data_IF_440817857126
#
_entry.id   IF_440817857126
#
_cell.length_a   1.000
_cell.length_b   1.000
_cell.length_c   1.000
_cell.angle_alpha   90.00
_cell.angle_beta   90.00
_cell.angle_gamma   90.00
#
_symmetry.space_group_name_H-M   'P 1'
#
loop_
_entity.id
_entity.type
_entity.pdbx_description
1 polymer ?
#
# COMPACT_ATOMS: atom_id res chain seq x y z
N UNK A 1 -23.96 5.24 -8.37
CA UNK A 1 -23.42 4.65 -9.36
C UNK A 1 -22.77 3.04 -8.67
N UNK A 2 -21.89 2.96 -8.00
CA UNK A 2 -21.14 1.72 -7.83
C UNK A 2 -22.46 0.72 -6.66
N UNK A 3 -23.07 1.43 -5.53
CA UNK A 3 -24.13 0.59 -5.28
C UNK A 3 -25.72 0.22 -6.05
N UNK A 4 -25.51 0.71 -7.21
CA UNK A 4 -26.49 0.44 -8.54
C UNK A 4 -25.85 -0.99 -9.24
N UNK A 5 -24.86 -0.79 -9.62
CA UNK A 5 -23.81 -1.88 -10.26
C UNK A 5 -24.03 -3.01 -9.13
N UNK A 6 -23.97 -2.97 -7.80
CA UNK A 6 -23.80 -4.14 -6.70
C UNK A 6 -25.75 -4.63 -6.70
N UNK A 7 -26.13 -3.84 -6.85
CA UNK A 7 -27.66 -4.37 -6.93
C UNK A 7 -28.19 -5.15 -8.05
N UNK A 8 -27.21 -4.26 -9.13
CA UNK A 8 -27.94 -5.18 -10.69
C UNK A 8 -26.90 -6.61 -10.71
N UNK A 9 -26.19 -6.57 -10.15
CA UNK A 9 -25.09 -8.07 -10.42
C UNK A 9 -25.69 -8.93 -8.92
N UNK A 10 -25.98 -7.92 -7.81
CA UNK A 10 -27.23 -9.21 -6.89
C UNK A 10 -28.15 -9.72 -7.41
N UNK A 11 -29.01 -9.42 -8.21
CA UNK A 11 -30.30 -10.18 -9.10
C UNK A 11 -29.91 -10.67 -9.69
N UNK A 12 -28.62 -10.82 -10.86
CA UNK A 12 -28.08 -11.86 -11.25
C UNK A 12 -27.35 -12.93 -10.96
N UNK A 13 -27.09 -12.72 -9.69
CA UNK A 13 -26.49 -13.80 -9.21
C UNK A 13 -27.15 -14.28 -7.83
N UNK A 14 -28.58 -14.00 -8.04
CA UNK A 14 -30.27 -15.02 -6.91
C UNK A 14 -30.08 -15.81 -7.41
N UNK A 15 -29.69 -16.30 -9.11
CA UNK A 15 -29.77 -17.84 -9.26
C UNK A 15 -29.16 -18.39 -8.74
N UNK A 16 -27.78 -18.16 -7.92
CA UNK A 16 -27.03 -19.06 -6.94
C UNK A 16 -27.70 -19.64 -6.02
N UNK A 17 -28.24 -20.85 -5.92
CA UNK A 17 -29.24 -21.75 -4.96
C UNK A 17 -28.49 -22.13 -3.82
N UNK A 18 -26.77 -21.47 -3.75
CA UNK A 18 -26.44 -22.38 -1.97
C UNK A 18 -26.77 -21.54 -1.21
N UNK A 19 -27.51 -22.35 -0.55
CA UNK A 19 -28.15 -21.95 0.97
C UNK A 19 -26.85 -22.11 2.60
N UNK A 20 -26.33 -20.89 2.81
CA UNK A 20 -25.53 -20.87 3.70
C UNK A 20 -24.22 -20.80 3.53
N UNK A 21 -23.89 -19.97 4.99
CA UNK A 21 -22.41 -20.16 5.21
C UNK A 21 -21.89 -21.24 5.40
N UNK A 22 -20.49 -21.91 4.81
CA UNK A 22 -19.88 -22.88 5.14
C UNK A 22 -18.11 -22.62 4.97
N UNK A 23 -17.51 -23.49 5.46
CA UNK A 23 -15.90 -23.39 4.48
C UNK A 23 -15.96 -23.22 3.21
N UNK A 24 -14.81 -22.04 2.76
CA UNK A 24 -14.40 -21.47 1.84
C UNK A 24 -15.75 -21.44 0.58
N UNK A 25 -17.16 -21.14 1.34
CA UNK A 25 -18.45 -20.47 0.45
C UNK A 25 -18.75 -19.77 1.29
N UNK A 26 -18.64 -17.91 1.26
CA UNK A 26 -19.91 -17.10 1.62
C UNK A 26 -21.02 -17.42 0.56
N UNK A 27 -21.94 -17.34 1.60
CA UNK A 27 -23.52 -16.92 1.10
C UNK A 27 -23.24 -15.91 -0.09
N UNK A 28 -24.91 -15.67 -0.71
CA UNK A 28 -24.73 -14.21 -1.50
C UNK A 28 -25.00 -13.31 -0.38
N UNK A 29 -25.91 -13.59 0.85
CA UNK A 29 -26.11 -12.15 1.61
C UNK A 29 -25.23 -11.59 2.17
N UNK A 30 -23.85 -12.29 3.00
CA UNK A 30 -22.60 -11.83 2.96
C UNK A 30 -21.59 -11.35 2.02
N UNK A 31 -21.65 -11.94 0.96
CA UNK A 31 -20.92 -11.28 -0.57
C UNK A 31 -22.04 -10.09 -0.53
N UNK A 32 -22.71 -10.18 -0.44
CA UNK A 32 -24.03 -8.74 -0.83
C UNK A 32 -24.19 -7.51 0.01
N UNK A 33 -22.95 -8.12 1.56
CA UNK A 33 -23.04 -7.12 2.45
C UNK A 33 -22.01 -6.17 1.96
N UNK A 34 -22.28 -5.26 1.55
CA UNK A 34 -20.75 -4.45 1.08
C UNK A 34 -20.18 -3.55 2.36
N UNK A 35 -20.48 -3.49 3.35
CA UNK A 35 -19.76 -2.67 4.54
C UNK A 35 -18.74 -3.63 4.97
N UNK A 36 -18.80 -4.64 5.26
CA UNK A 36 -18.03 -5.31 5.89
C UNK A 36 -16.93 -7.08 5.04
N UNK A 37 -15.97 -6.91 5.35
CA UNK A 37 -15.29 -7.74 4.36
C UNK A 37 -14.36 -8.87 5.53
N UNK A 38 -13.94 -10.40 5.11
CA UNK A 38 -13.63 -11.22 5.94
C UNK A 38 -12.99 -10.62 6.89
N UNK A 39 -11.56 -10.18 6.02
CA UNK A 39 -10.33 -9.69 6.67
C UNK A 39 -10.32 -8.66 7.55
N UNK A 40 -10.92 -7.87 7.78
CA UNK A 40 -11.30 -6.83 9.29
C UNK A 40 -11.26 -7.69 10.10
N UNK A 41 -11.87 -8.88 9.99
CA UNK A 41 -12.13 -9.74 11.21
C UNK A 41 -10.82 -9.74 12.29
N UNK A 42 -11.27 -9.11 13.22
CA UNK A 42 -9.92 -8.49 14.68
C UNK A 42 -10.71 -10.10 15.63
N UNK A 43 -11.55 -10.42 15.87
CA UNK A 43 -12.08 -10.99 16.85
C UNK A 43 -11.24 -13.14 16.89
N UNK A 44 -11.21 -13.40 18.08
CA UNK A 44 -11.04 -14.96 17.57
C UNK A 44 -9.63 -15.34 17.24
N UNK A 45 -8.58 -13.93 16.36
CA UNK A 45 -7.32 -14.12 15.81
C UNK A 45 -6.41 -14.48 16.80
N UNK A 46 -6.27 -14.16 18.26
CA UNK A 46 -5.33 -14.58 19.06
C UNK A 46 -5.34 -15.69 19.29
N UNK A 47 -6.46 -16.10 19.01
CA UNK A 47 -5.78 -18.19 19.50
C UNK A 47 -5.10 -18.37 18.32
N UNK A 48 -5.06 -18.45 17.16
CA UNK A 48 -4.00 -18.61 16.43
C UNK A 48 -3.04 -18.00 16.29
N UNK A 49 -2.15 -16.85 17.08
CA UNK A 49 -1.08 -15.68 17.91
C UNK A 49 -0.69 -14.92 16.61
N UNK A 50 -2.06 -14.50 15.80
CA UNK A 50 -2.27 -13.50 14.89
C UNK A 50 -2.18 -12.37 15.77
N UNK A 51 -1.41 -11.18 15.83
CA UNK A 51 -1.56 -10.33 16.66
C UNK A 51 -1.95 -9.16 16.21
N UNK A 52 -3.89 -9.14 15.49
CA UNK A 52 -4.28 -8.07 15.01
C UNK A 52 -5.21 -7.43 15.78
N UNK A 53 -4.84 -5.96 14.79
CA UNK A 53 -5.84 -5.26 15.91
C UNK A 53 -6.91 -4.28 15.00
N UNK A 54 -7.68 -3.41 15.50
CA UNK A 54 -8.58 -2.38 15.10
C UNK A 54 -7.28 -1.79 13.81
N UNK A 55 -5.90 -1.13 14.19
CA UNK A 55 -4.77 -0.20 13.99
C UNK A 55 -3.67 -1.05 13.47
N UNK A 56 -3.72 -2.26 12.97
CA UNK A 56 -2.71 -3.27 12.12
C UNK A 56 -3.27 -3.92 11.23
N UNK A 57 -4.74 -3.98 11.11
CA UNK A 57 -4.89 -5.13 10.16
C UNK A 57 -5.23 -5.22 9.23
N UNK A 58 -5.00 -3.86 8.59
CA UNK A 58 -4.20 -3.30 7.27
C UNK A 58 -3.34 -3.77 6.58
N UNK A 59 -2.34 -3.32 7.12
CA UNK A 59 -0.83 -3.68 7.29
C UNK A 59 -0.79 -5.31 6.93
N UNK A 60 -1.53 -5.93 7.91
CA UNK A 60 -0.78 -7.49 8.03
C UNK A 60 -2.27 -8.34 7.23
N UNK A 61 -3.36 -8.01 6.44
CA UNK A 61 -3.37 -8.74 5.76
C UNK A 61 -3.64 -8.92 3.65
N UNK A 62 -3.33 -9.24 3.41
CA UNK A 62 -3.62 -9.17 1.98
C UNK A 62 -4.47 -8.79 1.27
N UNK A 63 -5.61 -8.69 1.85
CA UNK A 63 -6.97 -7.84 1.29
C UNK A 63 -7.11 -6.52 1.31
N UNK A 64 -6.10 -5.95 2.10
CA UNK A 64 -6.13 -4.17 1.99
C UNK A 64 -4.72 -4.28 1.21
N UNK A 65 -4.39 -4.89 0.57
CA UNK A 65 -3.22 -4.63 -0.47
C UNK A 65 -3.99 -4.32 -1.50
N UNK A 66 -3.80 -2.56 -2.43
CA UNK A 66 -4.16 -1.80 -2.97
C UNK A 66 -4.31 -2.68 -4.27
N UNK A 67 -3.22 -3.93 -4.87
CA UNK A 67 -3.17 -4.81 -6.44
C UNK A 67 -3.13 -6.16 -5.56
N UNK A 68 -3.29 -6.29 -4.41
CA UNK A 68 -2.81 -7.70 -4.40
C UNK A 68 -4.42 -8.29 -3.12
N UNK A 69 -4.97 -7.30 -3.09
CA UNK A 69 -6.42 -6.95 -2.63
C UNK A 69 -7.34 -7.59 -3.71
N UNK A 70 -7.33 -7.20 -4.96
CA UNK A 70 -8.21 -7.21 -5.72
C UNK A 70 -7.94 -9.22 -5.93
N UNK A 71 -7.02 -10.04 -5.84
CA UNK A 71 -6.96 -10.79 -5.73
C UNK A 71 -6.94 -11.75 -4.52
N UNK A 72 -6.73 -11.44 -3.76
CA UNK A 72 -6.74 -11.82 -2.70
C UNK A 72 -7.82 -11.71 -2.08
N UNK A 73 -8.22 -10.23 -1.47
CA UNK A 73 -9.48 -9.55 -0.69
C UNK A 73 -10.45 -10.52 -1.49
N UNK A 74 -10.38 -10.39 -3.32
CA UNK A 74 -11.57 -10.77 -3.88
C UNK A 74 -12.00 -12.52 -3.73
N UNK A 75 -11.23 -13.73 -3.32
CA UNK A 75 -10.91 -14.69 -3.53
C UNK A 75 -11.60 -14.58 -1.48
N UNK A 76 -10.73 -13.97 -0.35
CA UNK A 76 -11.28 -13.47 0.71
C UNK A 76 -12.96 -13.86 0.98
N UNK A 77 -13.39 -13.08 -0.01
CA UNK A 77 -14.64 -12.55 0.45
C UNK A 77 -15.71 -13.80 0.02
N UNK A 78 -14.73 -14.22 -1.13
CA UNK A 78 -15.65 -15.82 -1.84
C UNK A 78 -16.14 -17.15 -0.99
N UNK A 79 -14.88 -16.68 -0.17
CA UNK A 79 -14.50 -17.85 0.61
C UNK A 79 -14.97 -18.13 2.03
N UNK A 80 -15.08 -16.80 2.44
CA UNK A 80 -15.18 -16.38 3.98
C UNK A 80 -13.98 -16.63 4.83
N UNK A 81 -12.97 -16.07 4.34
CA UNK A 81 -11.65 -16.15 4.89
C UNK A 81 -10.61 -15.19 4.76
N UNK A 82 -9.32 -14.90 5.29
CA UNK A 82 -8.47 -13.43 5.82
C UNK A 82 -7.17 -14.27 5.34
N UNK A 83 -6.52 -13.52 4.38
CA UNK A 83 -5.18 -13.75 3.85
C UNK A 83 -4.17 -13.29 4.72
N UNK A 84 -2.97 -13.39 5.44
CA UNK A 84 -2.33 -12.63 6.07
C UNK A 84 -0.77 -12.10 5.22
N UNK A 85 -0.35 -11.42 5.55
CA UNK A 85 0.77 -10.99 5.33
C UNK A 85 2.07 -11.86 5.71
N UNK A 86 3.36 -11.59 5.29
CA UNK A 86 5.13 -12.07 5.84
C UNK A 86 5.13 -12.19 6.82
N UNK A 87 4.49 -11.41 7.77
CA UNK A 87 4.56 -11.74 9.23
C UNK A 87 3.63 -13.10 10.18
N UNK A 88 2.93 -13.59 9.51
CA UNK A 88 1.86 -14.59 9.75
C UNK A 88 2.32 -15.49 8.63
N UNK A 89 3.55 -15.69 8.51
CA UNK A 89 3.79 -16.39 7.50
C UNK A 89 2.51 -17.13 5.97
N UNK A 90 2.24 -16.13 5.64
CA UNK A 90 0.94 -16.24 4.57
C UNK A 90 -0.10 -17.17 5.05
N UNK A 91 -0.38 -17.29 6.35
CA UNK A 91 -1.35 -18.07 6.70
C UNK A 91 -2.63 -17.53 6.18
N UNK A 92 -3.85 -18.28 6.35
CA UNK A 92 -4.89 -18.10 5.68
C UNK A 92 -5.99 -18.43 6.78
N UNK A 93 -6.79 -17.78 7.48
CA UNK A 93 -8.44 -18.02 8.47
C UNK A 93 -9.35 -18.49 7.71
N UNK A 94 -10.00 -19.26 8.40
CA UNK A 94 -11.57 -19.00 8.55
C UNK A 94 -12.29 -17.84 9.15
N UNK A 95 -12.78 -17.26 8.71
CA UNK A 95 -14.01 -16.37 9.13
C UNK A 95 -15.26 -16.90 9.71
N UNK A 96 -16.11 -17.06 10.38
CA UNK A 96 -17.42 -17.44 10.65
C UNK A 96 -17.53 -16.83 12.00
N UNK A 97 -19.08 -17.16 12.70
CA UNK A 97 -19.74 -16.36 13.99
C UNK A 97 -19.14 -17.25 15.00
N UNK A 98 -18.66 -16.71 16.13
CA UNK A 98 -18.42 -17.13 17.53
C UNK A 98 -19.80 -17.41 18.23
N UNK A 99 -19.46 -18.18 19.28
CA UNK A 99 -20.81 -18.68 20.34
C UNK A 99 -21.81 -16.97 20.95
N UNK A 100 -21.28 -16.33 20.20
CA UNK A 100 -22.37 -15.13 20.48
C UNK A 100 -22.94 -14.53 18.76
N UNK A 101 -22.44 -15.21 18.08
CA UNK A 101 -22.95 -14.96 16.77
C UNK A 101 -22.16 -14.05 16.29
N UNK A 102 -21.34 -13.50 16.48
CA UNK A 102 -20.23 -11.76 16.15
C UNK A 102 -19.01 -12.44 15.70
N UNK A 103 -19.10 -12.13 14.21
CA UNK A 103 -17.89 -12.42 13.20
C UNK A 103 -16.70 -12.52 14.06
N UNK A 104 -15.92 -13.94 13.81
CA UNK A 104 -14.30 -14.25 14.13
C UNK A 104 -13.92 -15.28 13.75
N UNK A 105 -12.28 -15.10 13.83
CA UNK A 105 -11.66 -16.10 13.24
C UNK A 105 -11.94 -17.02 13.85
N UNK A 106 -12.07 -18.64 13.33
CA UNK A 106 -12.19 -19.85 13.92
C UNK A 106 -11.58 -21.21 13.55
N UNK A 107 -11.00 -21.05 12.55
CA UNK A 107 -9.89 -22.13 12.34
C UNK A 107 -8.90 -21.47 11.25
N UNK A 108 -7.87 -21.97 11.20
CA UNK A 108 -6.88 -22.22 10.15
C UNK A 108 -7.57 -22.65 8.88
N UNK A 109 -7.23 -22.17 7.69
CA UNK A 109 -7.74 -21.88 6.27
C UNK A 109 -6.25 -22.65 5.60
N UNK A 110 -6.74 -23.57 4.52
CA UNK A 110 -5.43 -23.81 3.73
C UNK A 110 -5.93 -22.59 2.19
N UNK A 111 -4.62 -22.35 2.33
CA UNK A 111 -4.71 -21.36 0.80
C UNK A 111 -4.99 -21.41 -0.38
N UNK A 112 -4.16 -22.71 -0.80
CA UNK A 112 -4.30 -23.48 -2.02
C UNK A 112 -5.79 -23.70 -1.97
N UNK A 113 -6.91 -24.05 -1.20
CA UNK A 113 -8.08 -24.37 -1.20
C UNK A 113 -8.94 -23.18 -1.21
N UNK A 114 -8.47 -21.85 -0.90
CA UNK A 114 -9.23 -21.28 -0.54
C UNK A 114 -9.49 -20.62 -2.48
N UNK A 115 -8.20 -20.53 -3.08
CA UNK A 115 -8.16 -20.52 -4.58
C UNK A 115 -8.80 -21.38 -5.26
N UNK A 116 -8.66 -22.65 -5.00
CA UNK A 116 -9.52 -23.76 -5.95
C UNK A 116 -10.83 -23.86 -5.38
N UNK A 117 -11.57 -23.23 -4.56
CA UNK A 117 -13.04 -23.01 -4.11
C UNK A 117 -13.72 -21.58 -5.23
N UNK A 118 -12.53 -20.49 -4.90
CA UNK A 118 -12.68 -19.58 -6.03
C UNK A 118 -13.21 -20.20 -7.11
N UNK A 119 -12.19 -20.43 -8.01
CA UNK A 119 -12.50 -21.34 -9.49
C UNK A 119 -13.47 -22.04 -9.15
N UNK A 120 -14.05 -22.65 -7.92
CA UNK A 120 -15.29 -23.66 -8.25
C UNK A 120 -16.95 -22.25 -8.23
N UNK A 121 -16.43 -21.37 -7.64
CA UNK A 121 -17.27 -20.35 -7.40
C UNK A 121 -17.58 -19.55 -8.88
N UNK A 122 -16.27 -19.14 -9.36
CA UNK A 122 -16.22 -18.60 -10.58
C UNK A 122 -16.80 -19.57 -11.75
N UNK A 123 -16.77 -20.45 -11.77
CA UNK A 123 -17.36 -21.65 -12.75
C UNK A 123 -18.77 -22.34 -12.74
N UNK A 124 -19.49 -22.18 -11.23
CA UNK A 124 -20.74 -22.20 -10.87
C UNK A 124 -21.48 -20.67 -11.18
N UNK A 125 -21.66 -19.27 -10.73
CA UNK A 125 -21.82 -18.22 -10.77
C UNK A 125 -20.34 -16.80 -11.01
N UNK A 126 -20.28 -16.47 -12.55
CA UNK A 126 -19.30 -15.79 -12.83
C UNK A 126 -20.09 -14.46 -11.87
N UNK A 127 -21.48 -14.14 -11.86
CA UNK A 127 -22.00 -13.05 -10.78
C UNK A 127 -21.75 -13.05 -9.85
N UNK A 128 -21.32 -13.86 -9.28
CA UNK A 128 -21.01 -13.96 -7.73
C UNK A 128 -20.00 -13.19 -7.40
N UNK A 129 -18.68 -13.56 -8.90
CA UNK A 129 -17.50 -13.05 -8.69
C UNK A 129 -17.59 -12.13 -8.60
N UNK A 130 -18.49 -11.24 -9.53
CA UNK A 130 -18.31 -9.64 -9.93
C UNK A 130 -18.77 -8.86 -9.07
N UNK A 131 -19.68 -9.39 -8.23
CA UNK A 131 -20.48 -8.76 -6.69
C UNK A 131 -19.12 -8.60 -5.70
N UNK A 132 -18.12 -9.87 -5.50
CA UNK A 132 -17.29 -9.88 -4.66
C UNK A 132 -16.39 -8.96 -4.84
N UNK A 133 -15.94 -8.88 -6.41
CA UNK A 133 -14.59 -7.60 -6.88
C UNK A 133 -15.34 -6.59 -6.53
N UNK A 134 -16.53 -5.80 -7.10
CA UNK A 134 -17.08 -4.65 -6.60
C UNK A 134 -17.10 -4.26 -4.99
N UNK A 135 -17.56 -5.64 -4.61
CA UNK A 135 -17.09 -5.31 -2.92
C UNK A 135 -15.56 -5.43 -2.08
N UNK A 136 -15.07 -5.50 -2.97
CA UNK A 136 -13.30 -5.44 -3.02
C UNK A 136 -13.56 -3.86 -3.09
N UNK A 137 -13.21 -3.77 -4.55
CA UNK A 137 -12.99 -2.23 -4.87
C UNK A 137 -13.30 -1.16 -4.18
N UNK A 138 -15.10 -1.28 -3.12
CA UNK A 138 -15.71 -0.33 -2.30
C UNK A 138 -14.78 -0.22 -1.22
N UNK A 139 -14.34 -1.70 -0.82
CA UNK A 139 -13.45 -1.77 0.67
C UNK A 139 -12.10 -0.84 -0.07
N UNK A 140 -11.16 -1.59 -1.00
CA UNK A 140 -10.09 -0.71 -1.10
C UNK A 140 -10.41 1.33 -1.07
N UNK A 141 -11.30 1.59 -2.12
CA UNK A 141 -11.24 2.76 -2.05
C UNK A 141 -11.86 3.96 -0.59
N UNK A 142 -12.91 2.81 0.21
CA UNK A 142 -13.01 3.45 1.91
C UNK A 142 -11.66 3.53 2.62
N UNK A 143 -10.71 2.33 2.23
CA UNK A 143 -9.45 2.47 3.60
C UNK A 143 -8.22 3.57 2.65
N UNK A 144 -8.38 3.93 1.54
CA UNK A 144 -7.62 4.71 1.16
C UNK A 144 -7.71 6.67 1.69
N UNK A 145 -9.31 6.99 1.93
CA UNK A 145 -9.32 7.77 2.56
C UNK A 145 -9.77 8.05 4.21
N UNK A 146 -8.80 6.48 4.88
CA UNK A 146 -8.65 6.79 6.10
C UNK A 146 -7.90 7.32 6.99
N UNK A 147 -7.93 7.49 8.10
CA UNK A 147 -7.00 7.92 8.92
C UNK A 147 -6.02 6.99 8.78
N UNK A 148 -5.81 6.16 8.77
CA UNK A 148 -4.71 4.67 8.97
C UNK A 148 -3.64 4.63 7.33
N UNK A 149 -4.56 5.04 6.55
CA UNK A 149 -3.94 5.04 5.12
C UNK A 149 -4.13 3.78 4.91
N UNK A 150 -4.13 2.98 3.50
CA UNK A 150 -3.58 2.22 3.09
C UNK A 150 -2.46 1.85 2.60
N UNK A 151 -1.60 0.84 2.61
CA UNK A 151 0.21 0.25 2.50
C UNK A 151 0.34 0.37 1.16
N UNK A 152 1.22 1.03 0.61
CA UNK A 152 1.52 0.64 -1.06
C UNK A 152 1.48 -0.94 -1.33
N UNK A 153 1.46 -0.78 -2.74
CA UNK A 153 1.29 -1.97 -3.10
C UNK A 153 2.30 -3.17 -2.88
N UNK A 154 2.18 -4.58 -2.77
CA UNK A 154 2.83 -5.50 -2.49
C UNK A 154 4.02 -5.45 -1.33
N UNK A 155 3.67 -4.45 0.14
CA UNK A 155 4.26 -4.57 0.63
C UNK A 155 4.33 -5.31 1.81
N UNK A 156 2.92 -5.93 1.46
CA UNK A 156 2.70 -7.19 2.68
C UNK A 156 3.39 -8.00 2.47
N UNK A 157 3.92 -8.72 1.37
CA UNK A 157 4.45 -9.92 0.87
C UNK A 157 6.10 -9.86 0.83
N UNK A 158 6.91 -8.66 0.93
CA UNK A 158 8.51 -8.16 1.33
C UNK A 158 8.38 -7.80 2.69
N UNK A 159 7.79 -7.21 3.49
CA UNK A 159 8.43 -6.50 4.69
C UNK A 159 7.07 -6.53 5.74
N UNK A 160 7.69 -6.41 6.84
CA UNK A 160 6.74 -7.05 8.28
C UNK A 160 5.77 -5.48 8.33
N UNK A 161 4.59 -5.73 9.15
CA UNK A 161 3.56 -4.79 9.04
C UNK A 161 3.61 -3.98 10.12
N UNK A 162 4.52 -3.89 10.79
CA UNK A 162 4.74 -2.40 12.11
C UNK A 162 5.65 -1.73 10.91
N UNK A 163 6.29 -2.02 9.99
CA UNK A 163 7.19 -1.22 8.84
C UNK A 163 6.06 -0.79 8.08
N UNK A 164 5.17 -1.41 7.54
CA UNK A 164 4.06 -0.74 6.23
C UNK A 164 3.58 0.08 7.65
N UNK A 165 2.98 0.35 8.46
CA UNK A 165 2.75 0.86 9.54
C UNK A 165 3.12 2.49 9.52
N UNK A 166 4.25 2.31 10.10
CA UNK A 166 4.78 3.40 10.17
C UNK A 166 4.90 4.07 8.60
N UNK A 167 5.30 3.53 7.35
CA UNK A 167 5.68 3.77 6.12
C UNK A 167 3.87 4.91 6.09
N UNK A 168 2.67 3.97 6.19
CA UNK A 168 1.33 4.63 5.72
C UNK A 168 1.45 5.91 7.07
N UNK A 169 2.11 6.22 8.08
CA UNK A 169 1.50 7.23 9.62
C UNK A 169 2.71 8.37 9.09
N UNK A 170 3.61 7.86 8.12
CA UNK A 170 4.75 8.52 7.94
C UNK A 170 4.37 9.51 6.49
N UNK A 171 3.09 8.98 6.08
CA UNK A 171 1.96 9.53 5.13
C UNK A 171 2.80 8.80 3.73
N UNK A 172 3.44 7.95 3.78
CA UNK A 172 4.38 6.93 2.65
C UNK A 172 2.88 6.10 2.37
N UNK A 173 1.50 6.29 1.63
CA UNK A 173 0.61 5.30 1.95
C UNK A 173 0.05 5.92 0.34
N UNK A 174 -0.89 4.72 0.21
CA UNK A 174 -1.24 4.23 -1.73
C UNK A 174 -2.56 5.36 -2.05
N UNK A 175 -2.96 6.24 -0.82
CA UNK A 175 -3.83 7.29 -1.58
C UNK A 175 -3.15 8.15 -2.53
N UNK A 176 -1.61 8.66 -1.95
CA UNK A 176 -0.62 9.47 -2.59
C UNK A 176 -0.33 9.18 -3.99
N UNK A 177 -0.37 8.07 -4.06
CA UNK A 177 -0.19 6.64 -5.68
C UNK A 177 -1.32 6.97 -6.17
N UNK A 178 -2.43 6.60 -5.73
CA UNK A 178 -3.51 6.38 -6.88
C UNK A 178 -3.88 7.90 -6.71
N UNK A 179 -3.56 8.61 -6.49
CA UNK A 179 -3.71 10.24 -7.06
C UNK A 179 -3.19 10.38 -8.14
N UNK A 180 -1.87 9.82 -8.49
CA UNK A 180 -1.13 9.63 -9.77
C UNK A 180 -1.66 8.48 -10.59
N UNK A 181 -2.25 7.64 -10.52
CA UNK A 181 -3.33 7.06 -10.90
C UNK A 181 -4.63 7.11 -11.91
N UNK A 182 -4.94 8.49 -11.12
CA UNK A 182 -6.11 9.32 -11.73
C UNK A 182 -5.50 10.39 -12.76
N UNK A 183 -4.25 10.39 -12.69
CA UNK A 183 -3.58 11.55 -13.98
C UNK A 183 -3.08 10.31 -15.01
N UNK A 184 -2.59 8.93 -14.58
CA UNK A 184 -2.49 7.81 -16.13
C UNK A 184 -1.10 7.19 -15.79
N UNK A 185 -1.83 5.87 -16.40
CA UNK A 185 -1.02 4.58 -15.95
C UNK A 185 0.77 4.92 -15.98
N UNK A 186 1.59 5.68 -16.90
CA UNK A 186 2.64 5.74 -16.95
C UNK A 186 3.17 6.88 -15.24
N UNK A 187 1.91 7.75 -15.19
CA UNK A 187 2.29 8.13 -14.12
C UNK A 187 2.64 7.37 -12.76
N UNK A 188 1.62 6.92 -12.53
CA UNK A 188 1.59 5.90 -11.59
C UNK A 188 3.12 4.55 -11.38
N UNK A 189 3.73 4.32 -12.66
CA UNK A 189 4.60 3.52 -12.37
C UNK A 189 5.53 4.44 -11.83
N UNK A 190 5.66 5.22 -12.93
CA UNK A 190 7.24 6.52 -12.36
C UNK A 190 7.07 6.75 -10.79
N UNK A 191 5.90 6.99 -10.28
CA UNK A 191 5.84 7.18 -9.09
C UNK A 191 6.20 5.62 -8.17
N UNK A 192 5.57 4.52 -8.22
CA UNK A 192 5.83 3.32 -8.26
C UNK A 192 7.34 3.15 -8.08
N UNK A 193 8.11 3.25 -9.13
CA UNK A 193 9.41 3.31 -9.18
C UNK A 193 10.12 4.80 -8.06
N UNK A 194 9.83 4.98 -8.01
CA UNK A 194 10.53 6.41 -7.24
C UNK A 194 10.37 5.87 -5.88
N UNK A 195 9.26 5.42 -5.38
CA UNK A 195 8.93 4.90 -4.11
C UNK A 195 9.81 3.47 -4.31
N UNK A 196 9.87 2.65 -4.74
CA UNK A 196 10.87 1.51 -5.03
C UNK A 196 12.76 2.19 -4.31
N UNK A 197 12.72 2.89 -4.94
CA UNK A 197 13.90 4.02 -4.85
C UNK A 197 14.16 4.85 -3.37
N UNK A 198 12.96 5.19 -3.10
CA UNK A 198 12.28 5.90 -1.91
C UNK A 198 13.04 4.72 -0.53
N UNK A 199 12.43 3.79 -0.69
CA UNK A 199 12.73 2.38 0.30
C UNK A 199 13.95 1.89 -0.02
N UNK A 200 14.69 1.65 -0.95
CA UNK A 200 15.95 1.33 -0.78
C UNK A 200 17.29 2.31 -0.78
N UNK A 201 17.25 3.53 -1.21
CA UNK A 201 18.04 4.68 -0.64
C UNK A 201 17.50 4.57 1.21
N UNK A 202 16.15 4.66 1.75
CA UNK A 202 16.31 4.69 3.11
C UNK A 202 17.15 3.49 3.91
N UNK A 203 16.69 2.32 3.20
CA UNK A 203 17.64 0.96 4.11
C UNK A 203 19.43 0.72 3.61
N UNK A 204 19.51 1.82 2.60
CA UNK A 204 21.06 2.01 2.04
C UNK A 204 21.68 2.83 3.52
N UNK A 205 20.96 3.97 3.42
CA UNK A 205 21.74 4.78 4.47
C UNK A 205 21.65 4.19 6.02
N UNK A 206 20.90 3.48 5.99
CA UNK A 206 20.56 3.20 7.63
C UNK A 206 21.81 2.04 7.93
N UNK A 207 21.93 1.32 6.86
CA UNK A 207 22.88 0.16 6.63
C UNK A 207 24.18 0.86 6.11
N UNK A 208 24.63 1.80 5.82
CA UNK A 208 25.86 2.51 6.17
C UNK A 208 26.21 3.56 7.37
N UNK A 209 25.50 3.85 7.78
CA UNK A 209 25.69 4.70 9.21
C UNK A 209 25.80 3.23 10.48
N UNK A 210 25.02 1.98 10.45
CA UNK A 210 25.65 1.41 10.76
C UNK A 210 27.04 0.41 10.87
N UNK A 211 27.48 0.10 9.50
CA UNK A 211 28.61 -0.09 9.32
C UNK A 211 29.93 0.52 9.56
N UNK A 212 29.42 1.89 9.91
CA UNK A 212 30.52 3.19 10.45
C UNK A 212 30.49 2.93 11.75
N UNK A 213 29.50 2.37 12.58
CA UNK A 213 29.73 1.88 14.09
C UNK A 213 30.00 0.03 14.39
N UNK A 214 30.43 -1.04 13.30
CA UNK A 214 30.95 -1.70 14.10
C UNK A 214 29.48 -2.48 14.72
N UNK A 215 28.70 -2.73 14.30
CA UNK A 215 27.29 -3.10 14.65
C UNK A 215 26.11 -3.99 13.66
N UNK A 216 26.28 -5.36 14.29
CA UNK A 216 24.98 -6.07 13.45
C UNK A 216 23.67 -5.82 13.64
N UNK A 217 23.08 -5.01 12.23
CA UNK A 217 21.59 -4.35 12.49
C UNK A 217 20.65 -5.55 13.09
N UNK A 218 20.10 -5.30 14.24
CA UNK A 218 18.93 -5.65 15.09
C UNK A 218 17.90 -5.20 14.04
N UNK A 219 16.71 -5.82 13.84
CA UNK A 219 15.34 -5.60 13.53
C UNK A 219 14.92 -4.30 14.47
N UNK A 220 15.04 -4.30 15.69
CA UNK A 220 14.35 -3.01 16.63
C UNK A 220 15.95 -1.58 16.55
N UNK A 221 16.73 -1.88 15.79
CA UNK A 221 17.71 -0.92 15.70
C UNK A 221 17.46 -0.45 14.36
N UNK A 222 17.17 -0.96 13.01
CA UNK A 222 16.75 -0.80 12.06
C UNK A 222 15.57 0.28 12.38
N UNK A 223 14.61 -0.05 13.19
CA UNK A 223 12.98 0.89 13.27
C UNK A 223 13.82 2.10 14.23
N UNK A 224 14.42 2.05 15.07
CA UNK A 224 15.00 3.28 15.73
C UNK A 224 15.55 4.28 15.32
N UNK A 225 16.51 4.07 13.79
CA UNK A 225 17.35 4.41 13.34
C UNK A 225 15.85 5.00 11.88
N UNK A 226 14.91 4.34 11.90
CA UNK A 226 14.21 5.26 11.20
C UNK A 226 13.49 6.10 11.30
N UNK A 227 13.54 6.31 12.63
CA UNK A 227 12.88 7.49 13.26
C UNK A 227 13.68 8.31 14.14
N UNK A 228 15.06 8.43 14.20
CA UNK A 228 15.84 9.42 14.50
C UNK A 228 16.39 10.30 13.63
N UNK A 229 15.76 10.13 12.37
CA UNK A 229 16.46 11.13 11.32
C UNK A 229 15.50 11.54 10.22
N UNK A 230 14.59 11.33 10.18
CA UNK A 230 13.29 11.02 9.66
C UNK A 230 13.22 12.18 8.50
N UNK A 231 13.58 13.38 8.81
CA UNK A 231 13.48 14.93 8.14
C UNK A 231 14.45 14.94 7.43
N UNK A 232 15.62 14.41 7.50
CA UNK A 232 17.13 14.75 6.66
C UNK A 232 17.08 13.69 5.91
N UNK A 233 16.97 12.29 6.24
CA UNK A 233 16.82 11.43 5.41
C UNK A 233 15.47 11.11 4.42
N UNK A 234 14.77 11.74 4.57
CA UNK A 234 13.39 12.40 3.34
C UNK A 234 14.18 12.93 2.48
N UNK A 235 14.96 14.40 2.87
CA UNK A 235 15.49 15.49 2.38
C UNK A 235 16.73 14.37 1.09
N UNK A 236 17.68 14.16 1.61
CA UNK A 236 18.43 13.28 1.19
C UNK A 236 17.55 12.15 -0.04
N UNK A 237 16.89 11.63 0.24
CA UNK A 237 15.96 10.61 -0.57
C UNK A 237 15.17 11.48 -1.51
N UNK A 238 14.53 12.88 -1.44
CA UNK A 238 13.91 13.60 -2.51
C UNK A 238 14.72 14.02 -3.21
N UNK A 239 15.88 14.76 -2.92
CA UNK A 239 16.97 15.14 -3.91
C UNK A 239 17.41 14.12 -5.02
N UNK A 240 17.74 12.41 -4.57
CA UNK A 240 18.20 11.28 -5.22
C UNK A 240 17.18 11.39 -6.41
N UNK A 241 15.74 11.33 -5.98
CA UNK A 241 14.27 10.99 -6.94
C UNK A 241 14.47 12.17 -7.94
N UNK A 242 14.74 13.84 -7.52
CA UNK A 242 14.38 14.98 -8.30
C UNK A 242 15.79 14.57 -9.39
N UNK A 243 16.99 14.64 -9.13
CA UNK A 243 17.68 14.46 -9.82
C UNK A 243 18.08 13.33 -10.87
N UNK A 244 17.39 11.98 -10.48
CA UNK A 244 17.11 10.77 -11.34
C UNK A 244 15.85 11.23 -12.43
N UNK A 245 15.26 11.73 -11.75
CA UNK A 245 13.76 12.29 -13.15
C UNK A 245 14.08 13.47 -13.37
N UNK A 246 15.12 13.94 -13.31
CA UNK A 246 15.65 15.33 -14.59
C UNK A 246 16.40 14.43 -15.55
N UNK A 247 17.21 13.55 -14.77
CA UNK A 247 18.44 12.70 -16.05
C UNK A 247 17.39 12.11 -17.01
N UNK A 248 16.48 11.45 -16.48
CA UNK A 248 15.62 10.35 -16.82
C UNK A 248 15.30 11.21 -18.02
N UNK A 249 14.14 12.35 -17.83
CA UNK A 249 13.42 13.63 -18.43
C UNK A 249 14.47 13.92 -19.82
N UNK A 250 15.27 14.12 -19.77
CA UNK A 250 16.60 14.98 -20.27
C UNK A 250 16.63 13.82 -21.04
N UNK A 251 17.39 12.21 -20.82
CA UNK A 251 17.33 11.54 -22.13
C UNK A 251 16.67 10.87 -22.33
N UNK A 252 15.30 10.95 -22.23
CA UNK A 252 13.82 10.44 -23.01
C UNK A 252 13.86 12.23 -23.98
N UNK A 253 13.98 13.27 -23.93
CA UNK A 253 13.80 14.12 -24.49
C UNK A 253 14.65 14.21 -25.74
N UNK A 254 15.92 13.40 -25.21
CA UNK A 254 17.22 13.80 -26.30
C UNK A 254 16.96 12.68 -27.32
N UNK A 255 16.66 11.21 -26.58
CA UNK A 255 16.45 9.87 -27.50
C UNK A 255 15.57 10.93 -28.53
N UNK A 256 13.79 10.86 -28.58
CA UNK A 256 12.94 11.42 -29.34
C UNK A 256 13.50 12.32 -29.88
N UNK A 257 14.33 13.15 -29.76
CA UNK A 257 14.47 14.76 -30.72
C UNK A 257 15.39 13.62 -31.62
N UNK A 258 16.80 13.09 -31.32
CA UNK A 258 17.75 12.32 -32.29
C UNK A 258 16.57 11.61 -33.14
N UNK A 259 15.90 11.06 -32.57
CA UNK A 259 14.41 9.95 -33.55
C UNK A 259 13.85 10.79 -34.20
N UNK A 260 13.46 11.66 -33.98
CA UNK A 260 12.57 12.50 -34.92
C UNK A 260 13.58 13.67 -36.37
N UNK A 261 14.53 13.71 -35.77
CA UNK A 261 15.99 14.11 -36.54
C UNK A 261 15.91 13.13 -37.97
N UNK A 262 16.04 11.66 -37.37
CA UNK A 262 16.43 10.27 -38.40
C UNK A 262 15.47 9.85 -38.94
N UNK A 263 14.41 10.78 -39.02
CA UNK A 263 13.02 10.17 -40.16
C UNK A 263 12.13 8.78 -38.92
N UNK A 264 13.07 8.50 -38.12
CA UNK A 264 12.48 7.25 -37.51
C UNK A 264 10.61 7.79 -36.29
N UNK A 265 9.21 8.08 -37.58
CA UNK A 265 8.39 8.54 -36.98
C UNK A 265 7.52 7.83 -35.61
N UNK A 266 7.64 6.38 -36.03
CA UNK A 266 7.06 5.45 -34.77
C UNK A 266 7.62 5.43 -33.72
N UNK A 267 8.75 5.93 -32.84
CA UNK A 267 8.85 5.99 -31.70
C UNK A 267 8.77 7.44 -30.88
N UNK A 268 8.32 8.38 -31.75
CA UNK A 268 7.49 9.57 -30.95
C UNK A 268 6.43 9.30 -30.06
N UNK A 269 5.56 8.16 -30.28
CA UNK A 269 4.90 7.66 -29.83
C UNK A 269 5.59 7.24 -28.26
N UNK A 270 6.93 6.93 -28.06
CA UNK A 270 7.17 6.46 -26.83
C UNK A 270 7.92 7.64 -25.51
N UNK A 271 7.51 8.73 -26.06
CA UNK A 271 7.42 10.01 -25.25
C UNK A 271 7.24 9.35 -24.00
N UNK A 272 7.68 9.27 -22.75
CA UNK A 272 7.32 9.29 -21.39
C UNK A 272 6.81 10.06 -20.73
N UNK A 273 5.38 10.55 -21.40
CA UNK A 273 4.95 11.80 -20.75
C UNK A 273 4.62 11.85 -19.21
N UNK A 274 3.91 10.45 -18.72
CA UNK A 274 4.39 10.21 -17.07
C UNK A 274 5.36 10.78 -16.55
N UNK A 275 6.35 10.19 -17.00
CA UNK A 275 7.84 10.78 -16.53
C UNK A 275 8.66 12.91 -16.04
N UNK A 276 7.67 13.25 -17.28
CA UNK A 276 8.14 14.21 -17.46
C UNK A 276 6.96 15.18 -16.28
N UNK A 277 5.83 14.76 -16.17
CA UNK A 277 4.78 15.34 -15.28
C UNK A 277 5.27 14.89 -14.02
N UNK A 278 5.25 13.57 -13.96
CA UNK A 278 6.38 13.48 -12.05
C UNK A 278 7.56 14.67 -12.00
N UNK A 279 8.42 14.59 -12.69
CA UNK A 279 9.52 15.62 -13.02
C UNK A 279 9.09 16.41 -12.22
N UNK A 280 8.02 17.47 -13.25
CA UNK A 280 7.86 18.24 -12.56
C UNK A 280 7.38 19.32 -11.38
N UNK A 281 6.38 17.75 -11.11
CA UNK A 281 5.83 17.67 -10.20
C UNK A 281 6.60 17.73 -9.17
N UNK A 282 7.68 16.80 -9.08
CA UNK A 282 8.49 16.98 -8.16
C UNK A 282 9.56 18.29 -7.88
N UNK A 283 9.89 18.83 -9.30
CA UNK A 283 10.52 19.86 -9.01
C UNK A 283 10.21 20.82 -8.24
N UNK A 284 8.85 20.94 -8.29
CA UNK A 284 8.08 22.49 -7.52
C UNK A 284 7.68 21.68 -6.05
N UNK A 285 7.82 20.56 -5.46
CA UNK A 285 7.16 20.24 -4.33
C UNK A 285 7.97 19.74 -3.46
N UNK A 286 8.48 18.82 -4.15
CA UNK A 286 10.19 18.34 -3.52
C UNK A 286 11.01 19.89 -3.41
N UNK A 287 11.11 20.48 -4.27
CA UNK A 287 12.28 21.60 -3.74
C UNK A 287 11.64 22.75 -2.61
N UNK A 288 10.25 22.79 -2.44
CA UNK A 288 9.98 23.44 -1.69
C UNK A 288 9.94 22.80 -0.02
N UNK A 289 9.54 21.62 -0.03
CA UNK A 289 9.80 20.83 0.88
C UNK A 289 11.18 21.27 1.40
N UNK A 290 12.35 20.46 0.26
CA UNK A 290 13.13 20.71 1.23
C UNK A 290 13.90 22.26 1.59
N UNK A 291 13.56 23.55 1.38
CA UNK A 291 13.45 24.83 1.13
C UNK A 291 13.15 25.09 2.21
N UNK A 292 12.06 24.42 2.66
CA UNK A 292 11.38 24.69 4.07
C UNK A 292 12.38 23.94 5.30
N UNK A 293 12.24 22.93 5.44
CA UNK A 293 13.38 21.82 6.11
C UNK A 293 14.69 22.93 6.34
N UNK A 294 15.06 23.06 5.28
CA UNK A 294 16.60 23.95 5.17
C UNK A 294 16.33 25.27 6.24
N UNK A 295 15.22 26.40 5.84
CA UNK A 295 15.01 27.36 6.75
C UNK A 295 14.62 26.81 8.21
N UNK A 296 13.95 25.81 8.73
CA UNK A 296 13.47 25.76 10.09
C UNK A 296 14.93 25.10 10.88
N UNK A 297 16.01 24.20 10.25
CA UNK A 297 16.94 24.04 10.09
C UNK A 297 17.93 25.49 10.83
N UNK A 298 18.16 26.18 10.16
CA UNK A 298 18.66 27.56 9.85
C UNK A 298 18.18 28.65 11.20
N UNK A 299 17.14 28.48 11.04
CA UNK A 299 16.05 29.43 11.99
C UNK A 299 16.55 28.55 13.34
N UNK A 300 16.51 27.23 13.53
CA UNK A 300 16.68 26.80 14.87
C UNK A 300 18.05 27.14 15.78
N UNK A 301 19.31 26.82 14.75
CA UNK A 301 20.40 26.73 15.16
C UNK A 301 20.50 28.68 15.34
N UNK A 302 20.04 29.53 14.87
CA UNK A 302 20.11 31.09 14.94
C UNK A 302 19.95 31.31 16.85
N UNK A 303 18.30 30.51 17.00
CA UNK A 303 17.65 30.65 18.12
C UNK A 303 19.09 30.04 19.48
N UNK A 304 19.31 28.97 18.88
CA UNK A 304 20.11 28.27 19.85
C UNK A 304 21.31 29.45 20.33
N UNK A 305 22.32 29.72 19.33
CA UNK A 305 22.96 30.89 19.36
C UNK A 305 22.78 31.97 20.18
N UNK A 306 21.74 32.18 19.80
CA UNK A 306 21.02 33.28 20.48
C UNK A 306 20.73 33.16 22.12
N UNK A 307 20.37 32.30 22.38
CA UNK A 307 19.95 31.78 23.93
C UNK A 307 21.43 31.24 25.09
N UNK A 308 22.65 30.88 23.64
CA UNK A 308 23.99 30.43 24.38
C UNK A 308 24.39 32.06 25.06
N UNK A 309 24.59 32.51 23.87
CA UNK A 309 25.23 34.40 24.05
C UNK A 309 24.02 34.97 25.32
N UNK A 310 23.08 35.11 25.35
CA UNK A 310 22.10 35.81 26.46
C UNK A 310 22.43 34.89 28.11
N UNK A 311 22.75 33.57 28.04
CA UNK A 311 23.24 32.84 29.19
C UNK A 311 24.67 33.07 29.66
N UNK A 312 25.75 33.27 28.61
CA UNK A 312 26.57 34.40 28.57
C UNK A 312 26.71 35.80 29.24
N UNK A 313 25.73 36.19 28.79
CA UNK A 313 25.36 38.04 29.35
C UNK A 313 24.99 38.55 30.47
N UNK A 314 24.56 36.78 31.19
CA UNK A 314 24.16 37.18 32.78
C UNK A 314 25.22 36.89 33.63
#
# INVERSE_FOLDING_TARGET
MIKTKASTMKNKAESDKTKGSRYYHASLQEIADINHVPYDVVSGTRKFNVKLSGTNHRAKTLGHDPWLGYLFGTCNILTNTMSLGKDNAFRTLHVGKDTSGKPAAIVEANPIKMFEYTVKRYKKSKATIGLAFIKQAYHIKSDEYSKEGLSLPFLQLLVDSDIIKELCESGIDYAKLDFWGSVGVQIALAEMINYVISVAHRITIICEENKKNNETITKDQLLQSLKKNVTLHEVRTRKVIIISESIASLVNAGIVLITVKRGAGDLVKKVDIGGYISTIFHLFNDIRFITKIKKDFIAKAIEENYQDKLVQVK
#
